data_IF_175045584189
#
_entry.id   IF_175045584189
#
_cell.length_a   1.000
_cell.length_b   1.000
_cell.length_c   1.000
_cell.angle_alpha   90.00
_cell.angle_beta   90.00
_cell.angle_gamma   90.00
#
_symmetry.space_group_name_H-M   'P 1'
#
loop_
_entity.id
_entity.type
_entity.pdbx_description
1 polymer ?
#
# COMPACT_ATOMS: atom_id res chain seq x y z
N UNK A 1 18.01 -12.63 26.86
CA UNK A 1 16.55 -12.60 27.00
C UNK A 1 16.12 -11.29 25.99
N UNK A 2 15.18 -11.80 25.34
CA UNK A 2 15.13 -10.73 24.10
C UNK A 2 13.97 -9.59 24.51
N UNK A 3 13.87 -8.23 24.41
CA UNK A 3 13.18 -7.96 25.24
C UNK A 3 12.04 -7.67 24.10
N UNK A 4 10.79 -8.16 24.51
CA UNK A 4 9.63 -7.65 23.47
C UNK A 4 9.22 -6.13 23.71
N UNK A 5 9.31 -5.87 22.30
CA UNK A 5 9.06 -4.73 21.45
C UNK A 5 7.66 -4.66 22.71
N UNK A 6 7.49 -3.08 22.82
CA UNK A 6 6.22 -2.81 23.78
C UNK A 6 5.21 -2.56 22.54
N UNK A 7 4.07 -3.26 22.94
CA UNK A 7 2.81 -3.33 21.34
C UNK A 7 2.53 -1.66 21.93
N UNK A 8 1.77 -1.02 20.95
CA UNK A 8 1.51 0.33 20.43
C UNK A 8 0.20 0.27 20.50
N UNK A 9 -0.65 0.59 21.60
CA UNK A 9 -2.28 0.16 21.66
C UNK A 9 -3.04 1.56 20.91
N UNK A 10 -3.64 1.40 19.91
CA UNK A 10 -4.28 2.38 19.19
C UNK A 10 -5.86 2.01 19.00
N UNK A 11 -6.52 3.03 19.74
CA UNK A 11 -8.06 3.23 19.69
C UNK A 11 -8.71 3.69 18.49
N UNK A 12 -9.03 2.69 17.47
CA UNK A 12 -9.88 3.07 16.53
C UNK A 12 -11.45 2.89 16.19
N UNK A 13 -12.03 4.61 16.49
CA UNK A 13 -13.47 4.49 16.18
C UNK A 13 -13.91 3.95 15.03
N UNK A 14 -14.80 3.85 15.20
CA UNK A 14 -15.81 3.01 13.63
C UNK A 14 -17.04 3.44 13.82
N UNK A 15 -17.92 3.96 12.66
CA UNK A 15 -18.97 3.61 11.87
C UNK A 15 -20.05 2.74 12.94
N UNK A 16 -21.21 2.94 12.57
CA UNK A 16 -22.06 1.85 12.91
C UNK A 16 -22.27 0.64 11.82
N UNK A 17 -22.03 0.88 10.69
CA UNK A 17 -22.04 0.07 9.67
C UNK A 17 -20.82 -0.75 9.79
N UNK A 18 -19.56 -0.60 9.59
CA UNK A 18 -18.46 -1.03 9.87
C UNK A 18 -18.82 -1.80 11.39
N UNK A 19 -19.21 -1.43 12.43
CA UNK A 19 -19.13 -2.34 13.62
C UNK A 19 -20.04 -3.89 13.11
N UNK A 20 -21.28 -3.36 12.59
CA UNK A 20 -21.70 -4.21 12.35
C UNK A 20 -21.28 -5.70 11.68
N UNK A 21 -20.61 -4.98 10.76
CA UNK A 21 -20.04 -5.57 9.39
C UNK A 21 -18.84 -6.78 10.37
N UNK A 22 -18.40 -5.56 11.42
CA UNK A 22 -17.57 -6.57 12.35
C UNK A 22 -18.18 -7.59 13.38
N UNK A 23 -19.20 -7.89 13.40
CA UNK A 23 -19.65 -8.58 14.51
C UNK A 23 -19.52 -9.90 14.45
N UNK A 24 -19.30 -10.70 12.89
CA UNK A 24 -18.90 -12.44 12.64
C UNK A 24 -17.53 -12.54 12.71
N UNK A 25 -16.94 -11.79 12.95
CA UNK A 25 -15.32 -11.65 12.71
C UNK A 25 -14.68 -12.14 14.13
N UNK A 26 -14.57 -13.51 14.25
CA UNK A 26 -14.14 -14.66 15.49
C UNK A 26 -13.01 -13.50 15.80
N UNK A 27 -11.90 -12.93 15.13
CA UNK A 27 -10.69 -12.35 15.88
C UNK A 27 -10.66 -10.65 14.76
N UNK A 28 -11.61 -9.55 15.88
CA UNK A 28 -11.12 -8.38 14.59
C UNK A 28 -10.23 -7.72 14.65
N UNK A 29 -9.65 -7.29 15.80
CA UNK A 29 -8.20 -6.95 15.80
C UNK A 29 -7.13 -7.64 15.02
N UNK A 30 -7.09 -9.18 14.89
CA UNK A 30 -6.18 -9.88 13.92
C UNK A 30 -6.92 -9.27 12.12
N UNK A 31 -7.95 -9.19 12.34
CA UNK A 31 -8.39 -9.18 11.16
C UNK A 31 -8.51 -8.06 10.53
N UNK A 32 -8.66 -6.58 11.00
CA UNK A 32 -8.40 -5.10 11.13
C UNK A 32 -6.93 -4.87 11.13
N UNK A 33 -5.79 -5.45 11.73
CA UNK A 33 -4.43 -5.80 11.71
C UNK A 33 -4.08 -6.15 10.08
N UNK A 34 -4.39 -7.07 9.35
CA UNK A 34 -4.07 -7.91 8.66
C UNK A 34 -4.84 -6.65 7.13
N UNK A 35 -6.42 -6.26 7.61
CA UNK A 35 -6.56 -5.78 6.08
C UNK A 35 -5.64 -4.28 5.99
N UNK A 36 -5.28 -3.79 6.84
CA UNK A 36 -4.52 -2.13 7.28
C UNK A 36 -3.34 -2.67 6.41
N UNK A 37 -2.66 -3.57 7.08
CA UNK A 37 -1.18 -3.70 6.42
C UNK A 37 -1.31 -4.42 4.70
N UNK A 38 -2.25 -5.38 4.11
CA UNK A 38 -2.57 -5.52 2.97
C UNK A 38 -2.88 -4.26 2.23
N UNK A 39 -3.86 -3.53 2.72
CA UNK A 39 -4.02 -2.45 2.33
C UNK A 39 -2.88 -1.09 1.91
N UNK A 40 -1.83 -0.82 3.32
CA UNK A 40 -0.64 -0.44 3.02
C UNK A 40 0.68 -0.93 2.20
N UNK A 41 0.55 -1.90 1.94
CA UNK A 41 1.25 -3.05 1.01
C UNK A 41 0.92 -2.84 -0.30
N UNK A 42 -0.15 -2.89 -0.88
CA UNK A 42 -0.88 -2.28 -2.17
C UNK A 42 -1.27 -1.25 -2.38
N UNK A 43 -0.59 -0.07 -1.60
CA UNK A 43 -0.66 1.32 -2.05
C UNK A 43 0.35 2.38 -2.72
N UNK A 44 0.11 2.75 -3.80
CA UNK A 44 1.22 3.37 -5.09
C UNK A 44 1.94 4.01 -3.40
N UNK A 45 3.04 3.54 -3.77
CA UNK A 45 4.03 4.67 -2.91
C UNK A 45 3.97 6.50 -3.33
N UNK A 46 4.36 6.08 -4.46
CA UNK A 46 4.00 7.34 -5.07
C UNK A 46 3.31 8.80 -4.83
N UNK A 47 1.50 7.97 -5.56
CA UNK A 47 0.22 8.95 -5.38
C UNK A 47 -0.45 8.24 -3.62
N UNK A 48 0.40 7.63 -3.24
CA UNK A 48 -0.53 7.19 -1.62
C UNK A 48 -1.81 6.64 -1.90
N UNK A 49 -1.89 6.08 -2.34
CA UNK A 49 -3.29 5.63 -2.79
C UNK A 49 -4.51 6.44 -3.55
N UNK A 50 -4.20 7.83 -3.62
CA UNK A 50 -5.05 8.28 -4.29
C UNK A 50 -5.24 9.00 -5.83
N UNK A 51 -4.49 8.23 -6.40
CA UNK A 51 -4.54 7.66 -8.01
C UNK A 51 -4.19 9.21 -8.54
N UNK A 52 -3.91 10.06 -8.38
CA UNK A 52 -3.43 11.39 -8.36
C UNK A 52 -2.09 11.51 -8.25
N UNK A 53 -1.94 12.15 -8.73
CA UNK A 53 -0.12 13.44 -9.08
C UNK A 53 0.08 14.59 -8.66
N UNK A 54 0.20 15.24 -7.79
CA UNK A 54 0.50 16.41 -7.69
C UNK A 54 1.64 16.85 -8.79
N UNK A 55 1.26 18.40 -9.10
CA UNK A 55 2.18 18.91 -10.00
C UNK A 55 3.65 18.21 -10.20
N UNK A 56 4.14 18.26 -9.06
CA UNK A 56 5.62 18.41 -8.09
C UNK A 56 5.59 17.04 -8.66
N UNK A 57 4.70 16.27 -7.85
CA UNK A 57 5.19 14.78 -8.10
C UNK A 57 5.12 14.18 -9.78
N UNK A 58 4.12 14.90 -10.52
CA UNK A 58 3.95 14.27 -11.85
C UNK A 58 5.26 14.87 -12.55
N UNK A 59 6.39 15.83 -12.46
CA UNK A 59 7.37 16.15 -13.10
C UNK A 59 8.68 15.25 -12.34
N UNK A 60 8.20 14.72 -10.84
CA UNK A 60 9.30 13.97 -11.02
C UNK A 60 9.19 12.67 -11.35
N UNK A 61 8.10 12.23 -11.64
CA UNK A 61 7.62 10.64 -12.07
C UNK A 61 8.21 11.11 -13.87
N UNK A 62 7.98 12.23 -14.61
CA UNK A 62 7.87 12.20 -15.68
C UNK A 62 9.61 11.86 -16.00
N UNK A 63 10.48 12.50 -15.47
CA UNK A 63 11.72 12.38 -15.23
C UNK A 63 12.43 11.12 -14.74
N UNK A 64 11.42 10.39 -14.05
CA UNK A 64 11.84 8.65 -13.44
C UNK A 64 11.61 8.11 -14.48
N UNK A 65 10.61 7.64 -15.35
CA UNK A 65 9.54 7.38 -16.03
C UNK A 65 10.59 7.07 -17.50
N UNK A 66 11.47 8.14 -17.69
CA UNK A 66 12.29 8.45 -18.94
C UNK A 66 13.44 6.78 -18.66
N UNK A 67 13.62 6.98 -17.82
CA UNK A 67 15.16 5.63 -17.21
C UNK A 67 14.11 4.51 -16.73
N UNK A 68 12.76 4.29 -16.39
CA UNK A 68 12.12 3.35 -15.62
C UNK A 68 10.88 3.32 -16.92
N UNK A 69 10.67 2.58 -18.05
CA UNK A 69 9.60 2.53 -18.80
C UNK A 69 8.55 1.40 -17.89
N UNK A 70 7.75 1.83 -18.03
CA UNK A 70 6.16 0.69 -17.67
C UNK A 70 6.46 -0.21 -18.74
N UNK A 71 6.31 -1.68 -18.52
CA UNK A 71 6.76 -2.86 -19.27
C UNK A 71 5.68 -3.52 -19.01
N UNK A 72 5.03 -4.50 -19.96
CA UNK A 72 4.16 -5.54 -19.51
C UNK A 72 5.10 -6.72 -19.68
N UNK A 73 4.76 -7.95 -18.30
CA UNK A 73 5.84 -9.33 -18.22
C UNK A 73 4.91 -10.05 -19.05
N UNK A 74 5.77 -10.58 -19.92
CA UNK A 74 5.30 -11.55 -20.47
C UNK A 74 4.65 -12.74 -20.03
N UNK A 75 5.09 -13.26 -18.73
CA UNK A 75 4.47 -14.50 -17.87
C UNK A 75 2.86 -14.11 -17.38
N UNK A 76 2.96 -13.25 -16.46
CA UNK A 76 2.13 -12.88 -16.06
C UNK A 76 0.52 -11.85 -16.23
N UNK A 77 1.63 -11.36 -17.41
CA UNK A 77 0.81 -9.89 -17.92
C UNK A 77 0.83 -8.38 -16.96
N UNK A 78 1.29 -8.76 -16.23
CA UNK A 78 1.18 -7.66 -14.86
C UNK A 78 1.98 -6.47 -15.56
N UNK A 79 1.71 -4.88 -15.15
CA UNK A 79 2.50 -3.55 -15.51
C UNK A 79 3.85 -3.86 -14.74
N UNK A 80 4.92 -3.35 -15.34
CA UNK A 80 6.08 -3.37 -13.91
C UNK A 80 7.01 -2.36 -14.78
N UNK A 81 7.92 -2.23 -13.68
CA UNK A 81 8.79 -0.71 -14.08
C UNK A 81 9.84 -1.31 -14.11
N UNK A 82 10.50 -1.55 -15.39
CA UNK A 82 11.96 -1.70 -15.78
C UNK A 82 12.80 -0.79 -15.21
N UNK A 83 14.06 -1.44 -15.49
CA UNK A 83 14.89 -0.11 -15.10
C UNK A 83 16.10 -0.21 -16.18
N UNK A 84 16.31 0.78 -17.01
CA UNK A 84 17.20 0.85 -17.88
C UNK A 84 18.23 1.78 -17.65
N UNK A 85 18.73 1.87 -16.10
CA UNK A 85 19.91 2.47 -15.77
C UNK A 85 21.38 1.58 -16.24
N UNK A 86 21.71 2.49 -17.31
CA UNK A 86 22.96 1.55 -17.22
C UNK A 86 23.98 0.97 -16.31
N UNK A 87 23.74 -0.28 -16.76
CA UNK A 87 24.76 -1.11 -15.86
C UNK A 87 26.04 -0.35 -15.51
#
# INVERSE_FOLDING_TARGET
>A
MARRKKEEMISFKVDGGLSKALQGVPNRSAFIRGAVLAALDNVCPLCQGTGLLSPDQKMHWATFSERHPLQECSDCHAMYLDCNAAK
#
